data_IF_408574921020
#
_entry.id   IF_408574921020
#
_cell.length_a   1.000
_cell.length_b   1.000
_cell.length_c   1.000
_cell.angle_alpha   90.00
_cell.angle_beta   90.00
_cell.angle_gamma   90.00
#
_symmetry.space_group_name_H-M   'P 1'
#
loop_
_entity.id
_entity.type
_entity.pdbx_description
1 polymer ?
#
# COMPACT_ATOMS: atom_id res chain seq x y z
N UNK A 1 -19.94 3.67 13.62
CA UNK A 1 -20.03 4.62 12.46
C UNK A 1 -19.89 4.31 11.45
N UNK A 2 -20.42 3.75 10.63
CA UNK A 2 -20.04 4.12 8.93
C UNK A 2 -19.74 5.16 8.30
N UNK A 3 -18.58 5.07 7.68
CA UNK A 3 -18.13 5.95 6.79
C UNK A 3 -18.61 5.93 5.31
N UNK A 4 -18.39 6.87 4.51
CA UNK A 4 -18.74 6.80 3.23
C UNK A 4 -17.91 7.65 2.57
N UNK A 5 -17.64 6.75 1.22
CA UNK A 5 -16.75 7.54 0.32
C UNK A 5 -17.22 8.47 -0.54
N UNK A 6 -16.24 9.40 -0.89
CA UNK A 6 -16.82 10.07 -1.97
C UNK A 6 -16.59 9.43 -3.28
N UNK A 7 -17.00 10.18 -4.32
CA UNK A 7 -16.98 9.39 -5.62
C UNK A 7 -15.72 9.11 -5.96
N UNK A 8 -14.67 10.29 -6.10
CA UNK A 8 -13.34 9.91 -6.17
C UNK A 8 -12.04 8.62 -5.88
N UNK A 9 -12.85 8.56 -4.56
CA UNK A 9 -12.34 7.88 -3.62
C UNK A 9 -12.95 5.93 -3.57
N UNK A 10 -14.39 6.08 -4.92
CA UNK A 10 -14.60 4.75 -4.49
C UNK A 10 -14.30 4.51 -6.22
N UNK A 11 -14.41 5.20 -6.81
CA UNK A 11 -13.62 5.05 -8.46
C UNK A 11 -12.13 4.94 -7.81
N UNK A 12 -11.29 5.27 -7.41
CA UNK A 12 -10.40 5.40 -6.91
C UNK A 12 -10.05 3.61 -6.33
N UNK A 13 -10.87 2.88 -5.42
CA UNK A 13 -10.81 1.73 -4.56
C UNK A 13 -11.41 0.66 -5.85
N UNK A 14 -12.19 0.78 -7.20
CA UNK A 14 -12.78 0.10 -7.99
C UNK A 14 -11.40 -0.09 -8.83
N UNK A 15 -10.62 0.84 -9.59
CA UNK A 15 -9.32 0.94 -10.13
C UNK A 15 -8.29 0.55 -9.82
N UNK A 16 -8.35 0.41 -8.37
CA UNK A 16 -7.36 -0.41 -7.43
C UNK A 16 -7.38 -1.93 -7.69
N UNK A 17 -9.10 -2.39 -7.31
CA UNK A 17 -9.01 -3.66 -7.18
C UNK A 17 -9.08 -4.06 -8.80
N UNK A 18 -9.26 -3.71 -9.62
CA UNK A 18 -9.50 -4.39 -11.16
C UNK A 18 -7.88 -4.14 -11.49
N UNK A 19 -6.74 -3.26 -11.24
CA UNK A 19 -5.47 -3.47 -11.29
C UNK A 19 -4.85 -5.14 -10.46
N UNK A 20 -5.38 -4.90 -9.38
CA UNK A 20 -4.49 -6.09 -8.28
C UNK A 20 -5.18 -7.39 -8.90
N UNK A 21 -6.52 -7.64 -9.64
CA UNK A 21 -7.11 -8.60 -10.37
C UNK A 21 -6.28 -8.93 -11.54
N UNK A 22 -6.15 -8.00 -12.28
CA UNK A 22 -5.57 -8.62 -13.76
C UNK A 22 -4.25 -8.56 -13.83
N UNK A 23 -3.04 -8.02 -12.95
CA UNK A 23 -1.36 -8.02 -12.84
C UNK A 23 -0.97 -8.20 -11.73
N UNK A 24 -0.32 -9.13 -11.60
CA UNK A 24 0.96 -8.77 -10.43
C UNK A 24 2.06 -8.11 -10.34
N UNK A 25 1.62 -7.28 -11.02
CA UNK A 25 3.13 -6.06 -11.25
C UNK A 25 2.80 -4.75 -10.44
N UNK A 26 3.33 -3.78 -9.86
CA UNK A 26 3.09 -3.02 -8.64
C UNK A 26 2.32 -1.97 -9.05
N UNK A 27 1.34 -1.23 -8.76
CA UNK A 27 0.67 -0.15 -8.88
C UNK A 27 0.48 1.13 -8.21
N UNK A 28 0.87 2.53 -8.98
CA UNK A 28 0.51 3.35 -7.73
C UNK A 28 -0.57 4.19 -7.76
N UNK A 29 -1.36 4.82 -6.63
CA UNK A 29 -2.46 5.85 -6.66
C UNK A 29 -1.66 6.82 -5.93
N UNK A 30 -1.31 8.02 -6.85
CA UNK A 30 -1.37 9.38 -7.04
C UNK A 30 -2.59 10.11 -6.14
N UNK A 31 -2.93 10.37 -4.97
CA UNK A 31 -3.76 10.99 -4.14
C UNK A 31 -3.20 12.83 -3.63
N UNK A 32 -3.71 13.47 -3.64
CA UNK A 32 -3.21 15.12 -3.13
C UNK A 32 -3.66 14.67 -1.70
N UNK A 33 -2.49 15.86 -1.07
CA UNK A 33 -2.94 15.53 0.48
C UNK A 33 -4.25 16.08 1.18
N UNK A 34 -4.99 15.43 2.40
CA UNK A 34 -6.15 15.37 2.45
C UNK A 34 -7.20 14.83 1.37
N UNK A 35 -6.87 14.28 0.35
CA UNK A 35 -7.53 13.25 -0.88
C UNK A 35 -8.53 11.90 0.23
N UNK A 36 -8.09 11.57 1.90
CA UNK A 36 -8.46 10.35 2.36
C UNK A 36 -7.61 9.58 2.18
N UNK A 37 -6.21 9.28 1.50
CA UNK A 37 -6.09 7.92 1.19
C UNK A 37 -5.76 7.07 2.46
N UNK A 38 -6.05 7.53 3.54
CA UNK A 38 -6.14 5.96 4.88
C UNK A 38 -7.58 5.46 4.46
N UNK A 39 -8.76 6.14 4.01
CA UNK A 39 -10.00 5.58 4.18
C UNK A 39 -10.11 4.58 2.86
N UNK A 40 -9.18 5.41 1.66
CA UNK A 40 -9.14 4.37 0.69
C UNK A 40 -8.32 3.00 0.67
N UNK A 41 -7.32 3.43 1.40
CA UNK A 41 -6.13 1.60 2.04
C UNK A 41 -7.38 0.73 2.99
N UNK A 42 -8.14 1.62 3.63
CA UNK A 42 -8.77 0.54 4.78
C UNK A 42 -10.50 0.18 3.54
N UNK A 43 -10.47 0.91 2.98
CA UNK A 43 -11.65 -0.10 1.88
C UNK A 43 -10.94 -0.90 0.84
N UNK A 44 -9.99 -0.47 0.59
CA UNK A 44 -9.38 -1.67 -0.41
C UNK A 44 -8.80 -2.94 0.32
N UNK A 45 -8.67 -2.42 1.43
CA UNK A 45 -7.67 -3.87 2.62
C UNK A 45 -9.11 -4.86 2.92
N UNK A 46 -10.03 -4.20 3.08
CA UNK A 46 -11.53 -4.77 3.63
C UNK A 46 -12.17 -5.52 1.95
N UNK A 47 -12.25 -4.71 0.91
CA UNK A 47 -12.51 -6.08 0.20
C UNK A 47 -11.59 -6.68 -0.73
N UNK A 48 -10.20 -6.69 -0.43
CA UNK A 48 -9.80 -7.65 -0.44
C UNK A 48 -9.69 -8.98 0.08
N UNK A 49 -9.54 -8.70 1.42
CA UNK A 49 -9.98 -9.90 2.69
C UNK A 49 -10.92 -10.57 2.13
N UNK A 50 -12.17 -9.76 2.25
CA UNK A 50 -13.39 -10.86 1.66
C UNK A 50 -13.58 -10.89 0.69
N UNK A 51 -12.87 -10.69 -0.18
CA UNK A 51 -12.81 -11.40 -1.51
C UNK A 51 -11.99 -12.35 -1.45
N UNK A 52 -10.82 -12.56 -0.95
CA UNK A 52 -9.84 -13.58 -0.89
C UNK A 52 -9.60 -14.42 0.12
N UNK A 53 -9.84 -13.91 1.30
CA UNK A 53 -9.71 -14.45 2.81
C UNK A 53 -8.02 -14.82 3.36
N UNK A 54 -7.08 -14.17 2.87
CA UNK A 54 -6.16 -14.25 2.60
C UNK A 54 -5.29 -12.54 3.30
N UNK A 55 -3.94 -12.62 3.88
CA UNK A 55 -3.44 -11.16 4.18
C UNK A 55 -3.19 -10.23 4.01
N UNK A 56 -3.07 -8.97 4.37
CA UNK A 56 -2.94 -7.37 3.78
C UNK A 56 -2.08 -7.12 4.81
N UNK A 57 -0.54 -6.97 4.46
CA UNK A 57 0.08 -5.96 4.93
C UNK A 57 0.09 -4.53 4.74
N UNK A 58 0.08 -3.90 5.44
CA UNK A 58 0.19 -2.40 4.97
C UNK A 58 1.34 -1.61 5.80
N UNK A 59 1.93 -1.23 5.25
CA UNK A 59 3.33 -0.32 5.85
C UNK A 59 3.18 0.83 5.94
N UNK A 60 3.43 1.25 7.03
CA UNK A 60 3.91 3.13 7.44
C UNK A 60 5.54 3.68 7.62
N UNK A 61 5.67 4.68 7.11
CA UNK A 61 6.90 5.30 7.46
C UNK A 61 7.27 5.11 8.70
N UNK A 62 6.09 5.62 9.53
CA UNK A 62 6.16 5.44 10.95
C UNK A 62 4.87 5.37 11.74
N UNK A 63 5.18 5.39 13.32
CA UNK A 63 3.72 5.49 14.32
C UNK A 63 2.72 5.93 14.27
N UNK A 64 2.55 7.25 13.98
CA UNK A 64 1.89 8.30 13.83
C UNK A 64 0.63 7.91 12.49
N UNK A 65 1.07 7.64 11.62
CA UNK A 65 0.62 7.18 10.23
C UNK A 65 0.10 5.45 10.11
N UNK A 66 0.87 4.66 11.15
CA UNK A 66 0.58 3.93 11.30
C UNK A 66 -1.28 3.92 12.59
N UNK A 67 -0.93 4.33 12.85
CA UNK A 67 -2.30 4.73 14.48
C UNK A 67 -3.03 5.82 13.71
N UNK A 68 -2.66 6.10 12.78
CA UNK A 68 -4.13 7.07 11.47
C UNK A 68 -4.99 5.76 10.72
N UNK A 69 -3.92 5.26 10.29
CA UNK A 69 -4.45 4.16 9.18
C UNK A 69 -5.12 3.09 9.46
N UNK A 70 -4.94 2.71 11.04
CA UNK A 70 -5.74 1.77 11.79
C UNK A 70 -6.91 1.94 12.79
N UNK A 71 -6.91 3.32 13.10
CA UNK A 71 -8.06 4.01 13.10
C UNK A 71 -8.98 3.98 12.00
N UNK A 72 -8.46 4.71 10.62
CA UNK A 72 -9.18 4.57 9.60
C UNK A 72 -9.69 3.10 9.57
N UNK A 73 -9.28 1.93 9.49
CA UNK A 73 -10.10 0.84 9.59
C UNK A 73 -10.72 0.66 10.50
N UNK A 74 -10.40 0.54 11.54
CA UNK A 74 -11.60 0.83 12.32
C UNK A 74 -12.99 1.00 12.43
N UNK A 75 -13.23 2.15 11.67
CA UNK A 75 -14.58 2.28 10.83
C UNK A 75 -15.09 1.55 9.83
N UNK A 76 -14.29 0.70 9.53
CA UNK A 76 -14.82 -0.79 8.49
C UNK A 76 -15.68 -1.38 9.56
N UNK A 77 -15.32 -1.94 11.02
CA UNK A 77 -16.12 -2.35 11.39
C UNK A 77 -15.37 -4.19 11.81
N UNK A 78 -13.91 -4.09 10.92
CA UNK A 78 -13.37 -5.51 10.59
C UNK A 78 -12.34 -5.26 11.25
N UNK A 79 -12.13 -6.78 12.49
CA UNK A 79 -10.85 -6.81 13.25
C UNK A 79 -9.49 -6.34 12.41
N UNK A 80 -8.38 -6.01 13.17
CA UNK A 80 -7.01 -5.65 12.52
C UNK A 80 -5.68 -5.89 13.37
N UNK A 81 -4.88 -6.32 13.23
CA UNK A 81 -3.60 -6.27 13.90
C UNK A 81 -2.61 -5.39 13.89
N UNK A 82 -1.96 -5.31 14.82
CA UNK A 82 -0.34 -3.95 14.67
C UNK A 82 0.60 -5.01 14.81
N UNK A 83 1.17 -4.54 14.22
CA UNK A 83 3.16 -5.43 14.17
C UNK A 83 3.89 -3.72 14.47
N UNK A 84 4.03 -3.08 15.02
CA UNK A 84 5.25 -2.49 15.56
C UNK A 84 5.58 -2.66 17.09
N UNK A 85 7.03 -2.18 17.27
CA UNK A 85 7.53 -2.34 18.56
C UNK A 85 6.56 -0.84 19.30
N UNK A 86 6.63 0.42 18.39
CA UNK A 86 6.41 1.46 19.33
C UNK A 86 5.22 1.60 19.46
N UNK A 87 4.12 0.73 18.83
CA UNK A 87 2.86 0.14 19.14
C UNK A 87 2.31 -0.68 20.27
N UNK A 88 3.86 -1.43 20.90
CA UNK A 88 3.78 -2.10 22.25
C UNK A 88 3.01 -3.57 21.50
N UNK A 89 2.76 -3.63 20.17
CA UNK A 89 2.04 -5.12 19.44
C UNK A 89 2.96 -5.81 18.64
N UNK A 90 2.78 -6.77 18.23
CA UNK A 90 3.52 -7.62 17.22
C UNK A 90 2.11 -8.91 17.09
N UNK A 91 1.79 -8.10 16.38
CA UNK A 91 -0.02 -9.57 16.21
C UNK A 91 0.33 -9.48 14.89
N UNK A 92 -0.28 -10.60 13.92
CA UNK A 92 -0.27 -11.52 13.14
C UNK A 92 -1.70 -12.01 13.11
N UNK A 93 -2.62 -12.12 13.73
CA UNK A 93 -3.42 -12.76 13.96
C UNK A 93 -4.90 -12.55 12.89
N UNK A 94 -5.25 -11.12 12.46
CA UNK A 94 -6.09 -11.00 11.92
C UNK A 94 -5.48 -10.74 10.10
N UNK A 95 -6.70 -10.72 9.35
CA UNK A 95 -6.22 -10.71 8.37
C UNK A 95 -5.48 -9.46 7.41
N UNK A 96 -6.15 -8.28 8.09
CA UNK A 96 -5.19 -6.83 8.06
C UNK A 96 -4.15 -6.48 9.04
N UNK A 97 -2.86 -6.41 8.83
CA UNK A 97 -2.41 -6.24 9.94
C UNK A 97 -1.75 -5.10 9.09
N UNK A 98 -1.01 -3.74 10.72
CA UNK A 98 -0.66 -2.41 10.01
C UNK A 98 0.75 -2.62 10.06
N UNK A 99 1.78 -2.19 9.74
CA UNK A 99 3.07 -2.41 10.48
C UNK A 99 3.50 -1.36 9.81
N UNK A 100 5.10 -1.60 10.52
CA UNK A 100 6.60 -0.46 10.47
C UNK A 100 7.32 -1.18 9.64
N UNK A 101 8.48 -0.68 8.48
CA UNK A 101 9.14 -1.68 8.29
C UNK A 101 10.10 -1.98 9.13
N UNK A 102 10.62 -1.54 9.77
CA UNK A 102 11.99 -2.06 10.85
C UNK A 102 10.97 -2.81 11.54
N UNK A 103 10.12 -2.95 11.94
CA UNK A 103 9.59 -4.52 12.94
C UNK A 103 9.29 -5.51 12.25
N UNK A 104 8.66 -5.60 10.57
CA UNK A 104 8.64 -6.40 10.11
C UNK A 104 9.66 -6.94 9.60
N UNK A 105 11.01 -6.14 9.08
CA UNK A 105 11.98 -7.10 9.11
C UNK A 105 12.58 -7.55 9.79
N UNK A 106 12.96 -7.44 11.19
CA UNK A 106 13.18 -8.06 11.95
C UNK A 106 12.50 -9.40 12.29
N UNK A 107 11.21 -9.51 11.91
CA UNK A 107 10.86 -10.75 12.33
C UNK A 107 9.87 -11.42 10.66
N UNK A 108 10.45 -11.49 9.68
CA UNK A 108 10.16 -12.16 8.38
C UNK A 108 9.56 -13.19 8.26
N UNK A 109 9.90 -14.21 8.89
CA UNK A 109 9.86 -15.40 8.75
C UNK A 109 7.95 -15.79 9.50
N UNK A 110 7.53 -14.45 10.31
CA UNK A 110 6.23 -14.46 10.39
C UNK A 110 4.95 -13.66 9.35
N UNK A 111 5.73 -13.12 8.47
CA UNK A 111 5.39 -12.97 7.09
C UNK A 111 5.79 -13.58 5.92
N UNK A 112 4.75 -14.79 5.55
CA UNK A 112 5.00 -15.89 4.81
C UNK A 112 3.59 -16.12 3.93
N UNK A 113 3.63 -16.79 3.14
CA UNK A 113 3.04 -17.36 2.39
C UNK A 113 1.42 -16.83 2.20
N UNK A 114 1.02 -16.62 3.63
CA UNK A 114 -0.22 -15.81 3.74
C UNK A 114 -0.51 -14.77 3.31
N UNK A 115 0.45 -13.89 2.76
CA UNK A 115 0.05 -12.53 2.77
C UNK A 115 -0.19 -12.62 0.82
N UNK A 116 -1.43 -11.96 0.44
CA UNK A 116 -1.49 -11.73 -1.41
C UNK A 116 -1.08 -10.46 -1.26
N UNK A 117 -0.46 -9.29 -0.69
CA UNK A 117 -1.05 -7.93 -0.95
C UNK A 117 -0.49 -7.47 0.00
N UNK A 118 0.74 -6.32 -0.41
CA UNK A 118 1.56 -5.20 0.37
C UNK A 118 1.31 -3.88 0.12
N UNK A 119 0.29 -3.10 0.78
CA UNK A 119 -0.16 -1.94 0.60
C UNK A 119 1.38 -0.56 1.34
N UNK A 120 1.64 -0.06 0.48
CA UNK A 120 2.59 0.91 1.16
C UNK A 120 1.99 2.50 1.10
N UNK A 121 2.07 3.19 2.30
CA UNK A 121 1.57 4.20 2.32
C UNK A 121 3.22 5.04 2.64
N UNK A 122 2.69 6.46 1.86
CA UNK A 122 3.55 7.20 1.61
C UNK A 122 4.56 6.52 0.83
N UNK A 123 4.60 5.88 -0.41
CA UNK A 123 4.96 5.16 -1.06
C UNK A 123 6.51 5.79 -1.63
N UNK A 124 6.56 6.86 -1.92
CA UNK A 124 7.78 7.73 -1.86
C UNK A 124 8.75 7.73 -0.69
N UNK A 125 8.09 8.48 0.20
CA UNK A 125 8.88 7.86 1.33
C UNK A 125 9.43 6.93 1.62
N UNK A 126 8.40 5.10 1.87
CA UNK A 126 8.41 4.24 2.49
C UNK A 126 9.06 3.56 1.31
N UNK A 127 9.28 3.87 0.18
CA UNK A 127 10.39 2.80 -0.59
C UNK A 127 12.30 2.92 -0.41
N UNK A 128 12.19 2.12 0.52
CA UNK A 128 13.54 2.06 1.33
C UNK A 128 13.84 0.90 0.69
N UNK A 129 15.64 0.67 0.85
CA UNK A 129 15.87 -0.91 1.03
C UNK A 129 15.60 -2.26 2.11
N UNK A 130 15.00 -1.79 3.32
CA UNK A 130 14.75 -2.21 4.23
C UNK A 130 13.42 -2.85 3.47
N UNK A 131 12.25 -1.84 2.80
CA UNK A 131 10.95 -2.46 2.24
C UNK A 131 11.09 -3.26 0.83
N UNK A 132 11.86 -3.14 0.12
CA UNK A 132 12.31 -3.72 -0.92
C UNK A 132 13.19 -4.84 -0.48
N UNK A 133 13.35 -5.29 0.66
CA UNK A 133 13.85 -6.29 1.17
C UNK A 133 12.63 -6.85 1.47
N UNK A 134 11.54 -6.65 2.36
CA UNK A 134 10.32 -7.06 2.74
C UNK A 134 9.69 -8.30 1.68
N UNK A 135 9.42 -7.18 0.65
CA UNK A 135 8.90 -7.47 -0.85
C UNK A 135 9.32 -8.67 -1.27
N UNK A 136 10.75 -8.92 -1.59
CA UNK A 136 11.33 -9.68 -2.29
C UNK A 136 11.63 -11.26 -0.88
N UNK A 137 11.33 -10.68 0.06
CA UNK A 137 11.13 -11.78 0.93
C UNK A 137 10.02 -12.61 1.18
N UNK A 138 9.04 -11.84 1.09
CA UNK A 138 7.90 -12.38 1.13
C UNK A 138 7.44 -12.62 -0.31
N UNK A 139 7.39 -11.86 -1.57
CA UNK A 139 7.44 -12.73 -2.58
C UNK A 139 8.24 -14.56 -2.99
N UNK A 140 9.30 -13.94 -2.54
CA UNK A 140 10.32 -15.55 -2.50
C UNK A 140 9.69 -16.67 -2.03
N UNK A 141 8.31 -16.29 -1.29
CA UNK A 141 8.08 -17.76 -0.40
C UNK A 141 6.34 -17.44 -1.38
N UNK A 142 5.89 -16.40 -1.82
CA UNK A 142 4.67 -16.18 -2.69
C UNK A 142 4.75 -15.41 -3.50
N UNK A 143 5.12 -16.20 -4.87
CA UNK A 143 5.49 -15.22 -6.64
C UNK A 143 4.37 -13.91 -6.93
N UNK A 144 2.54 -14.67 -6.75
CA UNK A 144 1.78 -14.16 -6.60
C UNK A 144 1.32 -12.94 -5.83
N UNK A 145 2.57 -12.48 -4.83
CA UNK A 145 2.39 -11.05 -3.96
C UNK A 145 2.30 -9.96 -5.27
N UNK A 146 1.19 -9.23 -4.41
CA UNK A 146 0.85 -8.04 -4.82
C UNK A 146 1.36 -6.78 -4.19
N UNK A 147 2.02 -5.77 -5.09
CA UNK A 147 2.09 -4.52 -4.25
C UNK A 147 1.35 -3.17 -4.96
N UNK A 148 0.92 -2.36 -3.92
CA UNK A 148 0.27 -1.13 -3.80
C UNK A 148 0.68 0.21 -3.26
N UNK A 149 1.07 1.16 -3.76
CA UNK A 149 1.88 2.30 -3.61
C UNK A 149 0.38 3.11 -3.40
N UNK A 150 0.33 4.08 -2.68
CA UNK A 150 -0.31 5.12 -2.25
C UNK A 150 0.62 6.66 -1.65
N UNK A 151 0.79 7.48 -2.17
CA UNK A 151 1.57 8.82 -2.22
C UNK A 151 0.54 10.00 -2.86
N UNK A 152 1.26 11.28 -2.00
CA UNK A 152 0.84 12.46 -2.65
C UNK A 152 1.78 13.21 -3.70
N UNK A 153 2.92 12.59 -3.51
CA UNK A 153 4.37 12.89 -4.10
C UNK A 153 5.10 11.93 -4.70
N UNK A 154 4.45 11.36 -6.08
CA UNK A 154 5.10 10.35 -6.59
C UNK A 154 6.79 10.64 -7.34
N UNK A 155 7.30 11.49 -6.77
CA UNK A 155 8.56 11.97 -7.00
C UNK A 155 9.29 11.88 -6.33
N UNK A 156 10.57 11.37 -6.28
CA UNK A 156 11.72 11.45 -5.24
C UNK A 156 13.02 12.38 -6.01
N UNK A 157 13.40 13.41 -5.18
CA UNK A 157 14.81 13.79 -5.18
C UNK A 157 15.75 13.11 -5.80
N UNK A 158 16.33 13.29 -6.56
CA UNK A 158 17.75 12.95 -7.23
C UNK A 158 17.18 11.29 -7.70
N UNK A 159 16.31 10.84 -7.86
CA UNK A 159 15.77 9.39 -8.52
C UNK A 159 14.80 9.97 -9.52
N UNK A 160 14.22 10.65 -9.30
CA UNK A 160 12.50 11.16 -10.27
C UNK A 160 11.60 10.34 -9.81
N UNK A 161 10.76 10.08 -11.22
CA UNK A 161 9.23 9.50 -10.45
C UNK A 161 9.50 8.08 -10.21
N UNK A 162 8.65 7.70 -9.45
CA UNK A 162 8.88 6.51 -8.45
C UNK A 162 7.86 5.02 -9.77
N UNK A 163 7.17 5.66 -10.44
CA UNK A 163 6.10 4.63 -12.02
C UNK A 163 6.91 4.46 -12.96
N UNK A 164 6.93 3.85 -13.75
CA UNK A 164 7.14 3.97 -15.68
C UNK A 164 6.24 3.95 -16.18
N UNK A 165 5.41 4.62 -16.54
CA UNK A 165 3.83 4.99 -16.82
C UNK A 165 2.66 5.40 -16.12
N UNK A 166 2.33 6.52 -16.68
CA UNK A 166 1.37 7.47 -16.30
C UNK A 166 -0.26 6.78 -16.06
N UNK A 167 -0.69 7.68 -15.89
CA UNK A 167 -1.99 7.08 -16.13
C UNK A 167 -2.86 6.58 -17.63
N UNK A 168 -2.21 7.82 -18.18
CA UNK A 168 -3.00 7.28 -19.90
C UNK A 168 -1.58 6.22 -20.31
N UNK A 169 -0.63 5.72 -19.83
CA UNK A 169 0.28 4.49 -20.70
C UNK A 169 1.22 5.16 -21.13
N UNK A 170 1.83 6.19 -21.08
CA UNK A 170 2.77 7.21 -21.54
C UNK A 170 3.68 6.87 -20.39
N UNK A 171 4.84 6.72 -21.02
CA UNK A 171 6.22 6.02 -20.47
C UNK A 171 6.72 7.25 -19.85
N UNK A 172 7.14 7.57 -18.84
CA UNK A 172 8.19 8.71 -18.08
C UNK A 172 9.86 8.14 -18.51
N UNK A 173 10.17 9.54 -19.65
CA UNK A 173 11.51 9.20 -19.79
C UNK A 173 12.65 8.84 -18.85
N UNK A 174 13.81 7.91 -19.24
CA UNK A 174 14.52 7.90 -18.03
C UNK A 174 15.11 8.95 -17.57
N UNK A 175 15.77 9.90 -18.28
CA UNK A 175 16.04 10.51 -17.23
C UNK A 175 15.80 11.34 -16.42
N UNK A 176 14.43 11.20 -16.23
CA UNK A 176 13.04 11.75 -15.43
C UNK A 176 12.51 10.45 -14.04
N UNK A 177 13.11 8.89 -14.54
CA UNK A 177 12.74 7.86 -13.66
C UNK A 177 14.08 6.65 -13.93
N UNK A 178 14.55 7.54 -12.57
CA UNK A 178 15.93 6.31 -12.68
C UNK A 178 15.69 4.87 -12.77
N UNK A 179 14.98 4.54 -11.46
CA UNK A 179 14.86 3.03 -11.15
C UNK A 179 13.06 2.99 -10.46
N UNK A 180 12.43 2.97 -11.30
CA UNK A 180 10.83 3.16 -10.69
C UNK A 180 10.21 1.83 -10.14
N UNK A 181 10.19 2.09 -9.19
CA UNK A 181 9.35 0.52 -8.60
C UNK A 181 7.91 0.35 -9.37
N UNK A 182 7.38 1.42 -9.16
CA UNK A 182 5.79 0.99 -9.64
C UNK A 182 6.13 0.51 -11.40
N UNK A 183 5.07 0.15 -12.41
CA UNK A 183 4.85 -0.07 -13.10
C UNK A 183 3.86 0.76 -13.76
N UNK A 184 2.97 1.42 -13.40
CA UNK A 184 2.25 2.11 -13.91
C UNK A 184 1.66 2.98 -12.32
N UNK A 185 1.72 4.32 -12.70
CA UNK A 185 0.03 4.94 -11.94
C UNK A 185 -1.15 4.58 -12.32
N UNK A 186 -1.87 4.52 -11.88
CA UNK A 186 -3.25 3.77 -11.80
C UNK A 186 -4.73 4.54 -11.32
N UNK A 187 -4.37 5.71 -10.94
CA UNK A 187 -5.16 6.47 -10.34
C UNK A 187 -4.35 7.94 -10.19
N UNK A 188 -4.94 8.66 -10.63
CA UNK A 188 -4.15 10.34 -10.17
C UNK A 188 -5.46 11.24 -9.64
N UNK A 189 -5.99 11.23 -8.37
CA UNK A 189 -6.60 12.01 -7.75
C UNK A 189 -6.48 13.73 -7.60
N UNK A 190 -6.01 14.80 -8.31
CA UNK A 190 -5.97 16.16 -8.50
C UNK A 190 -6.41 17.04 -7.28
N UNK A 191 -5.81 17.91 -6.52
CA UNK A 191 -6.40 18.39 -5.84
C UNK A 191 -7.23 19.66 -6.86
N UNK A 192 -8.41 20.22 -6.16
CA UNK A 192 -8.92 21.45 -7.09
C UNK A 192 -8.35 22.85 -6.25
#
# INVERSE_FOLDING_TARGET
MTYTLRPYQQDAVYDAIDWLKSTIEPGLIEAYTCAGKSLIIAEIAKRITAMTGKKILVLQPNKELLQQNAEKYKLTGEPYSLFSASANSKSVRHNVVFGTALSVKNQLNSFCEKFCLIILDEADASLTPSILKIIDSIRSKNPNLRVLGLTSSPYKLGQGYIYRADINGKQVPEDKAKEPFFTKQIVHISGR
#
